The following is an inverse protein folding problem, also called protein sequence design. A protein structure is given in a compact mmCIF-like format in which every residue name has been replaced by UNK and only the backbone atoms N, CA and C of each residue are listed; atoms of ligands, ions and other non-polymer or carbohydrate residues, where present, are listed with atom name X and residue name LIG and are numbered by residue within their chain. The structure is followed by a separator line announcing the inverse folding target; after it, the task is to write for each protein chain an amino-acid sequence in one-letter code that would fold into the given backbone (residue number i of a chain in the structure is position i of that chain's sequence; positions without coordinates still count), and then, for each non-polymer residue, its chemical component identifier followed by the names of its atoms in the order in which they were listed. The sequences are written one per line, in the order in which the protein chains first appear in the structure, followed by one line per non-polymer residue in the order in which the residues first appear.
data_IF_716741807744
#
_entry.id   IF_716741807744
#
_cell.length_a   1.000
_cell.length_b   1.000
_cell.length_c   1.000
_cell.angle_alpha   90.00
_cell.angle_beta   90.00
_cell.angle_gamma   90.00
#
_symmetry.space_group_name_H-M   'P 1'
#
loop_
_entity.id
_entity.type
_entity.pdbx_description
1 polymer ?
#
# COMPACT_ATOMS: atom_id res chain seq x y z
N UNK A 1 -8.23 8.41 -0.47
CA UNK A 1 -7.37 7.55 0.55
C UNK A 1 -6.48 8.12 0.87
N UNK A 2 -5.74 8.39 2.26
CA UNK A 2 -4.71 9.39 2.39
C UNK A 2 -3.44 8.44 1.59
N UNK A 3 -3.08 7.59 1.50
CA UNK A 3 -2.13 6.46 0.75
C UNK A 3 -1.73 7.10 -0.18
N UNK A 4 -2.79 7.10 -1.03
CA UNK A 4 -2.88 7.62 -2.62
C UNK A 4 -2.99 9.48 -2.83
N UNK A 5 -3.10 10.20 -1.54
CA UNK A 5 -3.46 11.44 -1.58
C UNK A 5 -1.97 12.17 -0.85
N UNK A 6 -1.83 11.79 -0.32
CA UNK A 6 -0.21 12.09 0.19
C UNK A 6 0.71 10.90 0.62
N UNK A 7 0.99 10.27 -0.98
CA UNK A 7 2.26 8.82 -0.81
C UNK A 7 3.34 9.19 0.07
N UNK A 8 4.25 10.41 -0.06
CA UNK A 8 5.47 10.89 0.30
C UNK A 8 5.57 10.58 1.42
N UNK A 9 4.17 11.38 2.30
CA UNK A 9 4.06 11.12 3.30
C UNK A 9 4.53 9.65 4.54
N UNK A 10 4.17 8.57 3.47
CA UNK A 10 4.27 7.35 3.80
C UNK A 10 5.98 6.59 3.57
N UNK A 11 6.46 7.13 2.80
CA UNK A 11 7.40 7.01 1.79
C UNK A 11 7.41 6.30 0.79
N UNK A 12 6.18 6.54 -0.06
CA UNK A 12 5.51 5.68 -1.26
C UNK A 12 5.71 6.52 -2.31
N UNK A 13 5.98 6.05 -3.65
CA UNK A 13 6.88 6.75 -4.49
C UNK A 13 5.69 7.35 -5.66
N UNK A 14 5.27 6.87 -6.41
CA UNK A 14 3.84 6.78 -7.48
C UNK A 14 3.43 5.60 -6.64
N UNK A 15 1.86 6.30 -6.51
CA UNK A 15 0.89 5.25 -5.38
C UNK A 15 0.01 4.68 -6.69
N UNK A 16 -0.12 5.59 -8.44
CA UNK A 16 -0.86 4.73 -9.17
C UNK A 16 -0.04 3.26 -9.90
N UNK A 17 1.07 3.24 -9.99
CA UNK A 17 1.78 1.99 -10.51
C UNK A 17 1.97 1.15 -9.35
N UNK A 18 1.88 -0.51 -9.99
CA UNK A 18 2.07 -1.82 -9.20
C UNK A 18 3.56 -1.82 -9.33
N UNK A 19 4.51 -2.54 -7.91
CA UNK A 19 5.28 -3.26 -8.16
C UNK A 19 5.69 -4.21 -9.10
N UNK A 20 4.54 -4.93 -9.23
CA UNK A 20 5.08 -6.29 -10.01
C UNK A 20 3.95 -6.42 -10.99
N UNK A 21 4.21 -6.82 -12.47
CA UNK A 21 3.67 -6.41 -13.37
C UNK A 21 4.10 -6.32 -14.63
N UNK A 22 3.10 -5.66 -15.68
CA UNK A 22 4.05 -5.45 -17.31
C UNK A 22 2.66 -4.44 -17.79
N UNK A 23 3.49 -3.35 -18.80
CA UNK A 23 2.73 -2.04 -19.09
C UNK A 23 2.94 -0.75 -18.33
N UNK A 24 2.34 0.50 -19.09
CA UNK A 24 2.45 1.53 -18.24
C UNK A 24 2.13 1.89 -16.60
N UNK A 25 1.20 0.80 -16.59
CA UNK A 25 0.70 0.82 -14.92
C UNK A 25 1.82 -0.55 -14.20
N UNK A 26 2.55 -0.69 -14.72
CA UNK A 26 3.17 -2.34 -14.01
C UNK A 26 2.22 -3.29 -13.60
N UNK A 27 1.15 -3.45 -14.07
CA UNK A 27 0.22 -4.58 -13.74
C UNK A 27 -0.11 -5.43 -14.34
N UNK A 28 -0.91 -6.70 -13.91
CA UNK A 28 -1.49 -7.90 -15.03
C UNK A 28 -2.53 -7.87 -14.42
N UNK A 29 -3.61 -8.38 -14.91
CA UNK A 29 -4.82 -9.27 -14.98
C UNK A 29 -4.69 -10.83 -13.96
N UNK A 30 -3.60 -11.37 -14.54
CA UNK A 30 -3.31 -12.90 -14.81
C UNK A 30 -1.87 -12.96 -13.73
N UNK A 31 -1.58 -13.69 -12.65
CA UNK A 31 -0.54 -14.46 -12.02
C UNK A 31 0.54 -14.83 -13.24
N UNK A 32 1.84 -14.05 -13.54
CA UNK A 32 2.56 -14.66 -14.86
C UNK A 32 4.13 -14.25 -14.10
N UNK A 33 4.37 -15.59 -13.95
CA UNK A 33 5.97 -15.85 -13.60
C UNK A 33 6.73 -15.29 -14.70
N UNK A 34 6.53 -14.65 -15.86
CA UNK A 34 7.26 -13.81 -16.24
C UNK A 34 7.40 -12.12 -15.80
N UNK A 35 6.45 -11.87 -15.12
CA UNK A 35 6.11 -10.48 -15.19
C UNK A 35 7.34 -9.80 -13.82
N UNK A 36 7.85 -8.69 -13.72
CA UNK A 36 9.07 -8.04 -13.67
C UNK A 36 8.74 -7.52 -12.41
N UNK A 37 9.58 -7.23 -11.23
CA UNK A 37 9.27 -6.97 -9.95
C UNK A 37 10.22 -5.30 -10.19
N UNK A 38 9.81 -4.31 -10.19
CA UNK A 38 10.14 -2.72 -10.25
C UNK A 38 10.46 -2.24 -8.97
N UNK A 39 11.56 -2.10 -8.99
CA UNK A 39 12.21 -1.19 -7.52
C UNK A 39 12.09 -2.13 -6.53
N UNK A 40 12.14 -1.75 -5.21
CA UNK A 40 12.16 -1.63 -4.21
C UNK A 40 10.20 -2.17 -4.02
N UNK A 41 10.29 -2.83 -3.36
CA UNK A 41 8.51 -3.44 -3.12
C UNK A 41 8.20 -2.25 -1.68
N UNK A 42 8.97 -2.08 -0.46
CA UNK A 42 9.01 -0.99 0.32
C UNK A 42 8.43 0.43 -0.13
N UNK A 43 8.80 0.69 -1.67
CA UNK A 43 8.30 1.97 -1.71
C UNK A 43 6.80 1.90 -2.77
N UNK A 44 6.35 1.03 -2.58
CA UNK A 44 4.82 0.63 -3.83
C UNK A 44 3.54 0.52 -2.38
N UNK A 45 2.73 1.12 -3.10
CA UNK A 45 1.37 0.86 -2.71
C UNK A 45 0.36 -0.36 -3.09
N UNK A 46 0.72 -0.75 -4.19
CA UNK A 46 0.38 -1.73 -4.99
C UNK A 46 1.60 -2.72 -5.43
N UNK A 47 1.12 -4.14 -5.26
CA UNK A 47 1.87 -5.30 -5.40
C UNK A 47 1.93 -5.83 -6.95
N UNK A 48 0.54 -5.64 -7.63
CA UNK A 48 0.04 -6.54 -8.89
C UNK A 48 -0.86 -5.49 -9.57
N UNK A 49 -1.37 -4.47 -8.94
CA UNK A 49 -2.98 -3.81 -9.55
C UNK A 49 -3.69 -4.06 -8.56
N UNK A 50 -3.82 -5.17 -7.64
CA UNK A 50 -5.45 -5.56 -7.11
C UNK A 50 -4.88 -6.02 -5.52
N UNK A 51 -3.47 -6.06 -5.27
CA UNK A 51 -3.69 -6.55 -3.44
C UNK A 51 -2.47 -5.14 -3.73
N UNK A 52 -2.33 -4.90 -2.47
CA UNK A 52 -0.84 -3.92 -1.72
C UNK A 52 0.14 -4.45 -1.10
N UNK A 53 0.99 -3.57 -1.18
CA UNK A 53 2.11 -3.88 -0.31
C UNK A 53 2.34 -4.45 0.99
N UNK A 54 2.93 -5.50 1.48
CA UNK A 54 3.13 -5.00 3.19
C UNK A 54 3.34 -3.91 3.47
N UNK A 55 3.94 -2.71 2.89
CA UNK A 55 4.15 -1.60 3.29
C UNK A 55 2.63 -0.32 3.29
N UNK A 56 1.84 -0.84 2.42
CA UNK A 56 0.58 -0.34 2.21
C UNK A 56 -0.60 -0.64 3.85
N UNK A 57 -0.40 -2.57 3.51
CA UNK A 57 -1.25 -2.64 4.54
C UNK A 57 -0.47 -2.53 6.23
N UNK A 58 0.78 -1.81 6.35
CA UNK A 58 1.19 -1.29 7.66
C UNK A 58 0.90 -0.26 7.61
N UNK A 59 0.89 0.69 6.56
CA UNK A 59 0.26 2.43 6.55
C UNK A 59 -1.10 2.00 7.48
N UNK A 60 -2.04 0.98 6.60
CA UNK A 60 -3.38 0.99 6.72
C UNK A 60 -3.30 0.21 8.30
N UNK A 61 -2.71 -0.69 8.86
CA UNK A 61 -3.16 -1.47 10.02
C UNK A 61 -2.63 -0.32 11.17
N UNK A 62 -1.49 0.90 11.06
CA UNK A 62 -1.22 1.87 11.59
C UNK A 62 -2.58 2.87 12.45
N UNK A 63 -3.08 3.54 10.64
CA UNK A 63 -4.21 4.14 10.93
C UNK A 63 -5.49 3.47 11.52
N UNK A 64 -5.75 2.38 11.27
CA UNK A 64 -6.50 1.23 12.23
C UNK A 64 -6.26 1.65 13.98
N UNK A 65 -4.92 1.60 14.06
CA UNK A 65 -4.50 0.71 15.60
C UNK A 65 -4.56 2.14 16.35
N UNK A 66 -3.67 3.14 15.66
CA UNK A 66 -3.50 4.35 16.42
C UNK A 66 -3.83 5.52 15.63
N UNK A 67 -4.79 5.88 15.04
CA UNK A 67 -5.87 6.39 13.82
C UNK A 67 -4.81 7.64 13.18
N UNK A 68 -5.82 8.35 12.30
CA UNK A 68 -7.14 8.64 12.58
C UNK A 68 -8.24 7.78 12.01
N UNK A 69 -7.76 6.96 11.03
CA UNK A 69 -8.72 6.52 9.95
C UNK A 69 -9.73 5.60 10.57
N UNK A 70 -10.08 5.11 12.13
CA UNK A 70 -10.83 4.37 12.82
C UNK A 70 -11.65 5.23 13.95
N UNK A 71 -12.88 5.05 13.85
CA UNK A 71 -13.71 6.09 14.90
C UNK A 71 -14.03 5.14 16.14
N UNK A 72 -13.58 4.82 17.49
CA UNK A 72 -12.08 5.48 17.77
C UNK A 72 -11.18 4.24 17.44
N UNK A 73 -9.91 4.90 17.63
CA UNK A 73 -8.56 3.66 17.19
C UNK A 73 -8.47 2.70 18.40
N UNK A 74 -7.71 1.80 17.82
CA UNK A 74 -8.03 0.54 18.74
C UNK A 74 -7.53 0.49 19.84
N UNK A 75 -6.56 0.75 19.52
CA UNK A 75 -5.25 0.90 20.88
C UNK A 75 -5.61 2.18 22.01
N UNK A 76 -6.58 3.18 21.43
CA UNK A 76 -7.32 4.02 22.36
C UNK A 76 -8.36 3.43 23.28
N UNK A 77 -9.04 2.05 22.92
CA UNK A 77 -10.13 1.65 23.76
C UNK A 77 -9.17 0.77 24.72
N UNK A 78 -7.84 0.17 24.41
CA UNK A 78 -7.59 -0.19 25.35
C UNK A 78 -6.57 0.12 26.90
N UNK A 79 -6.97 1.40 26.73
CA UNK A 79 -6.32 1.93 27.93
C UNK A 79 -7.54 2.18 29.14
N UNK A 80 -7.30 1.25 29.73
CA UNK A 80 -7.68 1.03 31.25
C UNK A 80 -6.91 2.73 32.22
#
# INVERSE_FOLDING_TARGET
MELIKNPDRFGIDDPLVACWGDGPYHATVYCNNKAKVWGDPGRFASWDGMHMTEKAYNVIAEGVLKGPFANQPLLQNCSN
#
